data_IF_052204074483
#
_entry.id   IF_052204074483
#
_cell.length_a   1.000
_cell.length_b   1.000
_cell.length_c   1.000
_cell.angle_alpha   90.00
_cell.angle_beta   90.00
_cell.angle_gamma   90.00
#
_symmetry.space_group_name_H-M   'P 1'
#
loop_
_entity.id
_entity.type
_entity.pdbx_description
1 polymer ?
#
# COMPACT_ATOMS: atom_id res chain seq x y z
N UNK A 1 9.22 -8.90 3.76
CA UNK A 1 8.29 -8.30 3.07
C UNK A 1 7.47 -9.70 2.27
N UNK A 2 6.20 -9.04 1.89
CA UNK A 2 5.23 -10.83 1.24
C UNK A 2 6.15 -11.14 -0.02
N UNK A 3 5.03 -12.37 -0.36
CA UNK A 3 5.68 -13.02 -1.43
C UNK A 3 4.79 -11.95 -2.44
N UNK A 4 5.21 -12.27 -3.84
CA UNK A 4 4.96 -11.29 -4.74
C UNK A 4 3.51 -11.86 -5.28
N UNK A 5 3.55 -13.49 -5.00
CA UNK A 5 2.56 -14.18 -5.65
C UNK A 5 1.47 -13.61 -4.82
N UNK A 6 1.86 -13.41 -3.58
CA UNK A 6 0.49 -13.64 -2.69
C UNK A 6 0.18 -12.37 -2.37
N UNK A 7 0.62 -11.41 -3.32
CA UNK A 7 0.00 -9.81 -3.08
C UNK A 7 -0.33 -9.89 -4.61
N UNK A 8 -0.16 -10.60 -5.52
CA UNK A 8 -1.25 -10.56 -6.85
C UNK A 8 -2.65 -11.30 -6.53
N UNK A 9 -2.77 -12.35 -5.55
CA UNK A 9 -3.63 -12.61 -5.46
C UNK A 9 -4.53 -12.09 -4.49
N UNK A 10 -4.06 -11.31 -3.64
CA UNK A 10 -4.58 -10.30 -2.76
C UNK A 10 -5.19 -8.94 -3.72
N UNK A 11 -4.43 -8.49 -4.42
CA UNK A 11 -4.92 -7.63 -5.75
C UNK A 11 -6.13 -7.90 -6.26
N UNK A 12 -5.61 -9.74 -7.18
CA UNK A 12 -6.82 -10.13 -7.63
C UNK A 12 -8.60 -10.20 -6.97
N UNK A 13 -8.36 -10.26 -5.84
CA UNK A 13 -9.75 -10.60 -4.91
C UNK A 13 -10.14 -9.52 -4.54
N UNK A 14 -9.29 -8.09 -4.28
CA UNK A 14 -9.70 -6.25 -4.11
C UNK A 14 -10.41 -6.22 -4.84
N UNK A 15 -9.75 -6.52 -6.63
CA UNK A 15 -10.36 -5.83 -7.18
C UNK A 15 -12.09 -6.98 -8.20
N UNK A 16 -12.11 -7.83 -7.10
CA UNK A 16 -13.39 -8.99 -7.76
C UNK A 16 -13.25 -9.57 -9.02
N UNK A 17 -11.95 -9.43 -8.89
CA UNK A 17 -11.76 -10.16 -10.65
C UNK A 17 -11.37 -12.07 -10.03
N UNK A 18 -11.62 -12.91 -11.72
CA UNK A 18 -11.19 -14.15 -11.42
C UNK A 18 -9.99 -14.60 -12.13
N UNK A 19 -9.60 -15.16 -12.11
CA UNK A 19 -8.52 -15.29 -12.91
C UNK A 19 -8.56 -15.72 -14.81
N UNK A 20 -10.28 -15.87 -14.96
CA UNK A 20 -10.48 -15.96 -16.39
C UNK A 20 -11.00 -14.54 -16.77
N UNK A 21 -11.50 -13.49 -16.00
CA UNK A 21 -11.08 -12.26 -16.28
C UNK A 21 -10.02 -11.47 -16.39
N UNK A 22 -8.90 -11.94 -15.85
CA UNK A 22 -7.65 -11.62 -15.41
C UNK A 22 -6.86 -12.16 -16.92
N UNK A 23 -7.20 -13.50 -17.05
CA UNK A 23 -6.47 -14.27 -18.89
C UNK A 23 -7.37 -13.51 -19.88
N UNK A 24 -7.98 -13.03 -19.95
CA UNK A 24 -8.86 -12.02 -21.19
C UNK A 24 -8.59 -10.89 -21.16
N UNK A 25 -7.76 -9.94 -20.02
CA UNK A 25 -7.45 -8.69 -20.26
C UNK A 25 -6.32 -9.15 -20.93
N UNK A 26 -5.70 -9.88 -20.57
CA UNK A 26 -4.39 -9.83 -20.98
C UNK A 26 -3.98 -10.79 -22.08
N UNK A 27 -4.85 -11.20 -22.95
CA UNK A 27 -5.09 -11.57 -23.81
C UNK A 27 -4.40 -13.02 -23.93
N UNK A 28 -4.51 -14.03 -22.77
CA UNK A 28 -3.75 -14.83 -22.46
C UNK A 28 -5.01 -16.42 -22.13
N UNK A 29 -4.30 -17.52 -22.20
CA UNK A 29 -5.11 -18.37 -21.47
C UNK A 29 -5.28 -18.19 -20.02
N UNK A 30 -6.14 -19.16 -19.80
CA UNK A 30 -6.62 -19.30 -17.79
C UNK A 30 -5.56 -19.53 -17.91
N UNK A 31 -5.01 -21.15 -17.89
CA UNK A 31 -3.85 -21.60 -17.69
C UNK A 31 -2.17 -20.87 -17.55
N UNK A 32 -2.32 -19.97 -18.15
CA UNK A 32 -0.87 -18.96 -18.63
C UNK A 32 -1.22 -18.00 -17.18
N UNK A 33 -2.50 -17.27 -17.49
CA UNK A 33 -2.68 -16.25 -16.39
C UNK A 33 -2.51 -16.67 -14.80
N UNK A 34 -2.69 -18.10 -14.54
CA UNK A 34 -2.53 -18.38 -13.47
C UNK A 34 -1.34 -19.27 -13.33
N UNK A 35 -0.37 -19.10 -14.11
CA UNK A 35 1.10 -19.69 -14.06
C UNK A 35 1.34 -18.17 -13.66
N UNK A 36 0.85 -17.37 -14.38
CA UNK A 36 1.57 -15.35 -13.82
C UNK A 36 1.60 -15.43 -12.71
N UNK A 37 -0.23 -15.71 -12.07
CA UNK A 37 -0.17 -15.28 -10.61
C UNK A 37 0.57 -16.26 -9.50
N UNK A 38 1.15 -17.62 -9.83
CA UNK A 38 1.35 -18.31 -9.29
C UNK A 38 3.37 -18.80 -9.34
N UNK A 39 3.56 -18.51 -10.35
CA UNK A 39 4.90 -18.46 -10.91
C UNK A 39 5.93 -17.26 -10.53
N UNK A 40 7.39 -18.68 -9.58
CA UNK A 40 8.28 -17.91 -8.88
C UNK A 40 8.63 -16.76 -9.61
N UNK A 41 9.00 -16.46 -10.68
CA UNK A 41 9.36 -15.22 -11.65
C UNK A 41 8.44 -15.01 -13.11
N UNK A 42 7.99 -14.17 -13.50
CA UNK A 42 7.54 -14.08 -14.79
C UNK A 42 8.59 -13.12 -15.34
N UNK A 43 8.46 -12.95 -16.24
CA UNK A 43 9.41 -12.11 -17.88
C UNK A 43 9.21 -10.43 -17.28
N UNK A 44 10.24 -9.88 -17.74
CA UNK A 44 9.64 -7.86 -17.01
C UNK A 44 8.73 -7.82 -17.98
N UNK A 45 8.37 -7.64 -18.78
CA UNK A 45 7.05 -7.15 -19.54
C UNK A 45 5.92 -7.78 -19.13
N UNK A 46 5.98 -9.13 -18.88
CA UNK A 46 4.79 -9.77 -18.27
C UNK A 46 4.58 -9.59 -17.05
N UNK A 47 5.70 -9.06 -16.42
CA UNK A 47 5.31 -8.65 -15.10
C UNK A 47 4.38 -7.22 -14.90
N UNK A 48 5.00 -6.02 -16.03
CA UNK A 48 4.78 -4.82 -16.07
C UNK A 48 3.29 -4.83 -16.93
N UNK A 49 2.69 -6.08 -17.89
CA UNK A 49 1.46 -6.35 -17.90
C UNK A 49 0.48 -6.56 -16.68
N UNK A 50 0.85 -7.59 -16.12
CA UNK A 50 0.24 -8.16 -14.60
C UNK A 50 -0.26 -7.04 -13.98
N UNK A 51 0.85 -6.06 -13.11
CA UNK A 51 0.80 -4.87 -12.78
C UNK A 51 -0.54 -3.91 -13.44
N UNK A 52 -0.46 -3.65 -14.43
CA UNK A 52 -1.36 -2.50 -15.18
C UNK A 52 -2.69 -3.55 -14.98
N UNK A 53 -2.77 -4.59 -15.14
CA UNK A 53 -4.33 -5.21 -15.16
C UNK A 53 -4.44 -5.51 -13.46
N UNK A 54 -3.86 -5.72 -12.34
CA UNK A 54 -3.72 -5.75 -11.18
C UNK A 54 -3.71 -4.56 -10.56
N UNK A 55 -3.68 -3.24 -11.28
CA UNK A 55 -3.46 -2.43 -10.16
C UNK A 55 -4.80 -1.54 -9.62
N UNK A 56 -4.46 -0.85 -8.69
CA UNK A 56 -5.57 -0.58 -7.65
C UNK A 56 -6.37 1.00 -8.19
N UNK A 57 -7.95 0.29 -8.28
CA UNK A 57 -8.22 1.89 -9.00
C UNK A 57 -8.59 1.01 -10.49
N UNK A 58 -9.29 2.51 -10.51
CA UNK A 58 -9.56 2.19 -12.26
C UNK A 58 -8.26 3.20 -12.99
N UNK A 59 -8.04 2.10 -14.30
CA UNK A 59 -7.40 3.11 -15.05
C UNK A 59 -7.25 4.14 -15.71
N UNK A 60 -6.00 4.97 -16.23
CA UNK A 60 -6.18 6.29 -15.99
C UNK A 60 -5.22 6.42 -17.17
N UNK A 61 -4.62 7.92 -17.82
CA UNK A 61 -4.10 7.97 -18.73
C UNK A 61 -2.02 7.12 -17.89
N UNK A 62 -1.46 6.90 -18.98
CA UNK A 62 -0.24 6.47 -18.32
C UNK A 62 -0.07 5.40 -17.56
N UNK A 63 0.88 4.81 -17.14
CA UNK A 63 1.06 3.78 -16.19
C UNK A 63 0.94 4.12 -14.51
N UNK A 64 0.57 2.86 -14.01
CA UNK A 64 0.41 2.79 -12.85
C UNK A 64 1.24 3.36 -11.75
N UNK A 65 1.18 3.88 -10.42
CA UNK A 65 2.55 3.83 -9.89
C UNK A 65 2.68 2.86 -8.68
N UNK A 66 3.42 3.00 -8.44
CA UNK A 66 3.54 2.02 -6.76
C UNK A 66 3.85 2.71 -5.64
N UNK A 67 3.26 2.11 -4.86
CA UNK A 67 2.81 2.66 -3.20
C UNK A 67 3.14 1.44 -2.57
N UNK A 68 3.77 2.12 -0.84
CA UNK A 68 4.18 1.01 0.10
C UNK A 68 2.45 0.41 0.57
N UNK A 69 2.18 -0.67 1.05
CA UNK A 69 1.23 -1.61 1.09
C UNK A 69 1.53 -2.57 2.45
N UNK A 70 0.31 -2.74 3.22
CA UNK A 70 0.42 -3.69 4.03
C UNK A 70 -0.47 -5.17 3.76
N UNK A 71 -0.16 -6.40 3.47
CA UNK A 71 -1.13 -7.25 3.25
C UNK A 71 -1.14 -8.14 4.72
N UNK A 72 -2.00 -7.86 4.97
CA UNK A 72 -2.26 -8.54 6.39
C UNK A 72 -2.70 -10.69 6.11
N UNK A 73 -2.88 -11.32 7.20
CA UNK A 73 -3.07 -13.11 7.09
C UNK A 73 -3.91 -13.12 6.65
N UNK A 74 -5.27 -11.93 6.71
CA UNK A 74 -6.23 -12.67 5.93
C UNK A 74 -6.53 -12.19 4.76
N UNK A 75 -5.50 -11.50 4.11
CA UNK A 75 -5.61 -11.41 2.63
C UNK A 75 -6.10 -9.74 2.14
N UNK A 76 -6.36 -8.86 3.54
CA UNK A 76 -7.04 -7.54 3.26
C UNK A 76 -5.25 -6.41 2.87
N UNK A 77 -5.46 -6.00 1.66
CA UNK A 77 -4.53 -5.01 1.35
C UNK A 77 -5.03 -3.87 1.54
N UNK A 78 -4.25 -2.48 2.22
CA UNK A 78 -3.97 -1.44 2.61
C UNK A 78 -3.19 -0.73 2.02
N UNK A 79 -3.30 0.82 1.34
CA UNK A 79 -2.29 1.31 1.43
C UNK A 79 -1.64 2.03 2.83
N UNK A 80 -0.33 2.22 2.66
CA UNK A 80 0.51 2.59 4.11
C UNK A 80 0.77 4.33 3.95
N UNK A 81 0.41 5.21 4.51
CA UNK A 81 0.92 6.76 4.16
C UNK A 81 2.62 6.81 5.31
N UNK A 82 2.91 7.23 4.39
CA UNK A 82 4.37 8.00 5.37
C UNK A 82 3.97 9.32 5.85
N UNK A 83 3.45 9.25 7.58
CA UNK A 83 2.63 10.24 8.14
C UNK A 83 1.59 10.39 7.31
N UNK A 84 1.33 11.57 6.93
CA UNK A 84 0.22 12.54 6.61
C UNK A 84 0.42 12.34 4.82
N UNK A 85 1.39 11.99 4.45
CA UNK A 85 1.36 11.78 2.85
C UNK A 85 1.41 10.46 2.55
N UNK A 86 0.93 10.35 1.13
CA UNK A 86 0.99 9.27 0.32
C UNK A 86 2.19 9.59 -0.84
N UNK A 87 3.48 9.07 -0.53
CA UNK A 87 4.32 8.67 -1.15
C UNK A 87 3.78 7.60 -3.00
N UNK A 88 4.09 8.28 -3.39
CA UNK A 88 4.17 7.41 -4.95
C UNK A 88 5.37 6.80 -5.50
N UNK A 89 6.05 6.05 -5.97
CA UNK A 89 7.27 5.75 -7.11
C UNK A 89 6.54 5.45 -7.92
N UNK A 90 7.03 5.89 -9.26
CA UNK A 90 7.20 5.86 -11.11
C UNK A 90 8.09 4.16 -11.11
N UNK A 91 9.37 4.07 -10.40
CA UNK A 91 10.11 2.59 -10.51
C UNK A 91 9.46 1.76 -8.96
N UNK A 92 9.31 0.52 -9.46
CA UNK A 92 9.23 -0.69 -8.63
C UNK A 92 9.94 -0.95 -7.96
N UNK A 93 11.54 -0.65 -8.64
CA UNK A 93 12.78 -1.14 -8.17
C UNK A 93 12.86 -0.04 -6.78
N UNK A 94 13.08 1.08 -6.74
CA UNK A 94 13.04 2.17 -5.65
C UNK A 94 11.49 1.99 -4.54
N UNK A 95 10.21 1.87 -5.15
CA UNK A 95 9.35 1.49 -4.30
C UNK A 95 9.60 -0.01 -3.48
N UNK A 96 10.30 -0.90 -3.51
CA UNK A 96 10.55 -2.10 -3.57
C UNK A 96 12.14 -2.03 -2.50
N UNK A 97 13.14 -1.26 -2.72
CA UNK A 97 13.91 -0.61 -1.94
C UNK A 97 13.16 -0.78 -0.54
N UNK A 98 12.67 0.29 -0.90
CA UNK A 98 11.99 1.28 0.70
C UNK A 98 10.96 0.85 1.34
N UNK A 99 10.53 -0.31 0.70
CA UNK A 99 9.73 -1.73 1.08
C UNK A 99 10.53 -2.21 1.93
N UNK A 100 11.46 -2.68 1.74
CA UNK A 100 12.76 -3.70 2.52
C UNK A 100 13.36 -3.26 3.49
N UNK A 101 13.38 -1.77 3.32
CA UNK A 101 14.63 -0.79 4.08
C UNK A 101 13.08 -0.68 5.69
N UNK A 102 12.03 -0.77 5.29
CA UNK A 102 10.70 -0.52 6.48
C UNK A 102 10.07 -1.86 6.93
N UNK A 103 10.27 -3.07 6.31
CA UNK A 103 10.53 -4.39 6.87
C UNK A 103 10.64 -5.07 8.28
N UNK A 104 11.20 -4.20 8.83
CA UNK A 104 11.75 -4.51 10.26
C UNK A 104 10.68 -3.97 11.48
N UNK A 105 9.89 -3.14 10.97
CA UNK A 105 8.71 -2.56 11.14
C UNK A 105 7.36 -2.72 11.13
N UNK A 106 6.99 -3.42 10.18
CA UNK A 106 6.28 -4.58 10.19
C UNK A 106 6.62 -5.23 8.88
N UNK A 107 6.43 -7.15 9.21
CA UNK A 107 6.63 -7.95 8.01
C UNK A 107 5.39 -8.25 6.95
N UNK A 108 4.40 -7.19 7.22
CA UNK A 108 3.56 -7.36 6.09
C UNK A 108 3.56 -6.35 4.79
N UNK A 109 4.79 -5.48 4.77
CA UNK A 109 4.38 -4.60 3.86
C UNK A 109 4.54 -5.80 2.39
N UNK A 110 4.51 -4.86 1.53
CA UNK A 110 4.35 -5.24 -0.03
C UNK A 110 4.23 -3.80 -0.69
N UNK A 111 5.00 -4.02 -2.29
CA UNK A 111 4.67 -3.29 -3.08
C UNK A 111 3.29 -3.35 -3.65
N UNK A 112 2.12 -2.25 -4.11
CA UNK A 112 1.54 -2.30 -4.78
C UNK A 112 1.23 -1.23 -6.27
N UNK A 113 1.07 -1.59 -7.33
CA UNK A 113 0.64 -0.96 -8.15
C UNK A 113 -0.69 -0.49 -8.40
N UNK A 114 -0.97 0.81 -8.31
CA UNK A 114 -2.10 1.91 -8.28
C UNK A 114 -2.04 3.18 -8.83
N UNK A 115 -3.53 3.24 -9.37
CA UNK A 115 -3.62 4.55 -9.93
C UNK A 115 -3.72 5.68 -9.40
N UNK A 116 -3.24 6.85 -9.43
CA UNK A 116 -3.00 8.41 -8.73
C UNK A 116 -4.17 8.48 -7.98
N UNK A 117 -5.52 8.25 -8.78
CA UNK A 117 -7.11 8.46 -8.01
C UNK A 117 -7.65 7.38 -6.83
N UNK A 118 -6.54 6.41 -7.02
CA UNK A 118 -7.38 5.70 -6.20
C UNK A 118 -6.58 5.93 -4.67
N UNK A 119 -5.27 6.33 -4.67
CA UNK A 119 -4.09 6.73 -4.02
C UNK A 119 -4.46 8.00 -3.39
N UNK A 120 -5.44 8.52 -3.69
CA UNK A 120 -5.32 10.41 -3.52
C UNK A 120 -7.37 9.68 -2.67
N UNK A 121 -8.14 8.54 -3.37
CA UNK A 121 -9.23 8.46 -2.50
C UNK A 121 -8.76 7.33 -1.13
N UNK A 122 -7.74 7.19 -0.99
CA UNK A 122 -7.33 6.12 0.11
C UNK A 122 -7.00 7.48 1.46
N UNK A 123 -5.76 8.45 0.62
CA UNK A 123 -5.19 9.16 1.28
C UNK A 123 -6.82 10.11 2.18
N UNK A 124 -8.03 10.85 1.41
CA UNK A 124 -8.83 11.16 1.68
C UNK A 124 -9.12 10.72 3.18
N UNK A 125 -9.93 9.18 2.99
CA UNK A 125 -10.60 8.42 3.63
C UNK A 125 -9.57 8.37 5.21
N UNK A 126 -8.57 7.99 4.68
CA UNK A 126 -7.29 8.24 6.25
C UNK A 126 -7.68 9.60 6.78
N UNK A 127 -7.46 10.40 6.16
CA UNK A 127 -7.43 12.23 6.72
C UNK A 127 -8.94 12.36 7.33
N UNK A 128 -10.15 11.94 6.72
CA UNK A 128 -11.06 12.01 7.28
C UNK A 128 -11.80 11.09 8.53
N UNK A 129 -10.96 10.00 8.76
CA UNK A 129 -10.85 9.13 9.94
C UNK A 129 -10.33 10.28 10.90
N UNK A 130 -9.17 10.74 11.30
CA UNK A 130 -8.80 11.55 11.86
C UNK A 130 -9.46 12.93 12.12
N UNK A 131 -10.60 13.85 11.36
CA UNK A 131 -11.48 14.54 11.35
C UNK A 131 -10.66 15.76 10.19
N UNK A 132 -9.39 15.51 9.66
CA UNK A 132 -8.59 16.26 8.31
C UNK A 132 -9.39 16.79 7.09
N UNK A 133 -8.80 17.55 6.67
CA UNK A 133 -8.98 17.53 5.19
C UNK A 133 -7.61 17.41 4.69
N UNK A 134 -7.77 16.55 3.48
CA UNK A 134 -5.93 16.05 3.05
C UNK A 134 -5.81 17.37 2.27
N UNK A 135 -4.80 17.95 2.07
CA UNK A 135 -4.19 18.64 0.71
C UNK A 135 -3.06 17.97 -0.46
N UNK A 136 -3.95 18.19 -1.65
CA UNK A 136 -3.47 17.85 -2.59
C UNK A 136 -2.03 17.22 -2.79
N UNK A 137 -0.83 18.27 -2.37
CA UNK A 137 0.71 18.31 -2.42
C UNK A 137 0.99 16.78 -1.47
N UNK A 138 0.01 16.25 -0.78
CA UNK A 138 0.80 15.45 0.27
C UNK A 138 0.24 13.97 -0.71
N UNK A 139 -0.21 14.34 -1.16
CA UNK A 139 0.13 12.91 -2.98
C UNK A 139 1.27 13.27 -4.07
N UNK A 140 1.98 12.81 -3.78
CA UNK A 140 3.80 13.25 -4.72
C UNK A 140 4.17 11.88 -5.52
N UNK A 141 5.41 12.03 -6.46
CA UNK A 141 5.59 11.18 -6.98
C UNK A 141 6.85 11.18 -6.35
N UNK A 142 7.69 9.91 -6.09
CA UNK A 142 9.03 10.45 -5.09
C UNK A 142 10.17 10.66 -5.91
N UNK A 143 9.81 10.08 -7.35
CA UNK A 143 11.38 9.47 -8.26
C UNK A 143 11.02 10.66 -9.34
N UNK A 144 10.59 11.28 -9.17
CA UNK A 144 10.20 12.28 -10.31
C UNK A 144 11.33 13.40 -9.81
N UNK A 145 11.81 13.56 -12.00
CA UNK A 145 13.06 14.00 -11.96
C UNK A 145 13.47 15.95 -12.00
N UNK A 146 12.23 16.46 -11.42
CA UNK A 146 11.87 17.84 -11.21
C UNK A 146 12.33 18.34 -10.05
N UNK A 147 12.66 17.71 -9.07
CA UNK A 147 12.42 18.36 -7.65
C UNK A 147 14.52 18.91 -7.74
N UNK A 148 14.11 19.93 -6.55
CA UNK A 148 16.06 20.31 -5.98
C UNK A 148 16.31 19.52 -5.20
N UNK A 149 15.76 18.86 -4.28
CA UNK A 149 16.25 17.98 -3.26
C UNK A 149 16.73 16.34 -3.87
N UNK A 150 18.18 16.31 -3.35
CA UNK A 150 18.80 14.51 -3.52
C UNK A 150 17.54 13.98 -3.35
N UNK A 151 17.54 13.09 -4.13
CA UNK A 151 16.37 11.67 -3.99
C UNK A 151 16.44 10.95 -2.88
N UNK A 152 17.98 10.54 -2.16
CA UNK A 152 17.85 10.27 -1.25
C UNK A 152 17.92 10.48 0.12
N UNK A 153 18.28 12.11 0.21
CA UNK A 153 17.59 12.74 1.18
C UNK A 153 15.81 12.69 1.42
N UNK A 154 15.16 12.68 0.27
CA UNK A 154 13.82 12.31 0.38
C UNK A 154 13.41 10.66 0.68
N UNK A 155 13.94 9.90 0.15
CA UNK A 155 13.92 8.83 0.60
C UNK A 155 14.31 8.17 2.31
N UNK A 156 15.17 9.29 2.47
CA UNK A 156 15.33 8.74 4.27
C UNK A 156 14.11 9.07 4.90
N UNK A 157 13.30 10.97 4.47
CA UNK A 157 12.39 11.05 5.71
C UNK A 157 11.34 10.27 5.53
N UNK A 158 10.69 9.78 3.89
CA UNK A 158 9.98 8.94 3.72
C UNK A 158 9.91 7.52 4.21
N UNK A 159 11.03 6.77 4.40
CA UNK A 159 11.24 5.64 5.14
C UNK A 159 11.10 6.31 6.49
N UNK A 160 11.00 6.93 7.52
CA UNK A 160 11.54 7.69 8.92
C UNK A 160 9.73 7.94 8.93
N UNK A 161 8.85 7.90 8.14
CA UNK A 161 7.49 8.14 7.92
C UNK A 161 6.58 7.23 7.74
N UNK A 162 6.92 6.25 7.43
CA UNK A 162 6.53 4.84 6.96
C UNK A 162 6.76 3.94 8.17
N UNK A 163 8.16 3.80 8.78
CA UNK A 163 8.07 2.90 9.97
C UNK A 163 7.03 3.41 11.03
N UNK A 164 6.93 5.25 11.09
CA UNK A 164 6.45 5.61 12.01
C UNK A 164 4.55 5.15 12.33
N UNK A 165 3.99 5.02 10.91
CA UNK A 165 3.15 4.95 10.54
C UNK A 165 2.99 3.37 11.01
N UNK A 166 4.05 2.73 10.18
CA UNK A 166 3.52 0.71 10.39
C UNK A 166 3.88 0.82 11.98
N UNK A 167 4.64 0.99 12.73
CA UNK A 167 4.88 0.96 14.05
C UNK A 167 3.32 1.24 14.90
N UNK A 168 2.64 2.48 14.47
CA UNK A 168 1.28 2.77 15.00
C UNK A 168 0.24 1.98 15.00
N UNK A 169 0.22 1.47 13.87
CA UNK A 169 -0.70 0.40 13.26
C UNK A 169 -0.54 -0.85 13.65
N UNK A 170 0.88 -0.96 14.28
CA UNK A 170 0.72 -2.86 14.73
C UNK A 170 0.49 -2.58 16.13
N UNK A 171 0.84 -1.21 17.03
CA UNK A 171 0.67 -0.93 18.41
C UNK A 171 -1.08 -0.74 18.49
N UNK A 172 -1.44 -0.23 17.55
CA UNK A 172 -3.72 -0.38 17.54
C UNK A 172 -3.91 -1.85 16.99
N UNK A 173 -3.35 -2.38 16.59
CA UNK A 173 -3.69 -3.84 15.98
C UNK A 173 -3.35 -4.92 17.43
N UNK A 174 -3.00 -4.69 18.60
CA UNK A 174 -2.49 -5.09 19.59
C UNK A 174 -3.39 -5.18 20.69
N UNK A 175 -3.89 -6.47 21.04
CA UNK A 175 -5.24 -7.13 22.32
C UNK A 175 -4.81 -6.35 23.20
N UNK A 176 -3.66 -6.51 23.82
CA UNK A 176 -3.29 -6.16 25.15
C UNK A 176 -3.40 -4.91 25.35
N UNK A 177 -2.83 -3.62 24.39
CA UNK A 177 -3.05 -2.36 24.63
C UNK A 177 -4.09 -2.06 24.06
N UNK A 178 -4.88 -2.74 23.41
CA UNK A 178 -6.49 -2.42 23.10
C UNK A 178 -7.13 -2.43 24.51
N UNK A 179 -7.13 -3.38 25.14
CA UNK A 179 -7.46 -3.86 26.58
C UNK A 179 -7.58 -2.37 27.68
N UNK A 180 -6.05 -2.64 27.58
CA UNK A 180 -5.31 -1.61 28.99
C UNK A 180 -5.75 -0.07 28.64
N UNK A 181 -6.06 0.04 26.96
CA UNK A 181 -6.75 1.80 26.83
C UNK A 181 -8.06 1.99 27.14
N UNK A 182 -8.78 0.66 26.63
CA UNK A 182 -10.38 0.59 27.11
C UNK A 182 -10.88 0.56 28.75
N UNK A 183 -9.41 -0.39 29.25
CA UNK A 183 -9.85 -0.14 30.34
C UNK A 183 -9.30 1.38 31.12
N UNK A 184 -8.42 2.17 30.98
CA UNK A 184 -8.35 3.70 31.04
C UNK A 184 -8.95 4.50 30.65
N UNK A 185 -9.86 4.65 29.58
CA UNK A 185 -11.19 5.22 29.39
C UNK A 185 -12.64 4.74 30.07
N UNK A 186 -12.33 3.85 30.45
CA UNK A 186 -13.66 3.41 31.13
C UNK A 186 -13.11 3.61 32.60
N UNK A 187 -12.34 4.06 33.31
CA UNK A 187 -12.03 4.64 34.43
C UNK A 187 -12.06 6.08 34.21
N UNK A 188 -12.41 7.10 32.86
CA UNK A 188 -12.62 8.18 32.44
C UNK A 188 -14.02 8.88 32.99
N UNK A 189 -14.80 7.23 32.49
CA UNK A 189 -16.55 7.93 32.02
C UNK A 189 -16.84 7.86 33.59
N UNK A 190 -16.09 6.96 34.74
CA UNK A 190 -16.76 6.61 36.12
C UNK A 190 -16.56 8.36 37.10
N UNK A 191 -15.34 8.93 36.72
CA UNK A 191 -15.25 10.45 36.94
C UNK A 191 -15.71 11.67 36.88
N UNK A 192 -16.84 11.56 35.69
CA UNK A 192 -16.92 12.76 35.64
C UNK A 192 -18.27 13.11 36.64
N UNK A 193 -17.94 14.41 37.22
CA UNK A 193 -19.54 15.09 38.42
C UNK A 193 -20.20 14.79 37.82
N UNK A 194 -21.43 14.46 38.54
CA UNK A 194 -22.58 14.69 38.00
C UNK A 194 -23.14 16.24 38.22
#
# INVERSE_FOLDING_TARGET
>A
MRDESEVWQALLKRKGLSVTDLAAQLGVTRQHAHRLLTGRRPAETQRAELEVALAMGSPGSGHPLYAIGELDDLGELDLVPAGDAQPLFADREVATRVALDVDAASRHVCVVPVWPTYAWRNLVAFHAAWGADPEPRKLFVVDDTDDELPLDVVLEEIRTGFEATLRARTLAHDPDLLDEVHTRLGGYTTRLPQ
#
